data_IF_222745785354
#
_entry.id   IF_222745785354
#
_cell.length_a   1.000
_cell.length_b   1.000
_cell.length_c   1.000
_cell.angle_alpha   90.00
_cell.angle_beta   90.00
_cell.angle_gamma   90.00
#
_symmetry.space_group_name_H-M   'P 1'
#
loop_
_entity.id
_entity.type
_entity.pdbx_description
1 polymer ?
#
# COMPACT_ATOMS: atom_id res chain seq x y z
N UNK A 1 -11.27 9.30 -15.70
CA UNK A 1 -11.10 8.93 -14.15
C UNK A 1 -12.19 8.78 -13.77
N UNK A 2 -13.12 7.97 -13.64
CA UNK A 2 -14.50 8.03 -13.90
C UNK A 2 -15.08 6.41 -13.41
N UNK A 3 -14.55 5.30 -13.02
CA UNK A 3 -14.79 4.04 -12.83
C UNK A 3 -14.67 4.11 -11.14
N UNK A 4 -16.20 3.77 -11.20
CA UNK A 4 -16.33 3.57 -9.60
C UNK A 4 -15.57 2.37 -8.69
N UNK A 5 -15.72 2.26 -7.76
CA UNK A 5 -15.17 0.94 -6.80
C UNK A 5 -16.20 0.27 -6.88
N UNK A 6 -17.12 -0.13 -7.05
CA UNK A 6 -18.02 -1.69 -7.45
C UNK A 6 -17.69 -1.97 -8.94
N UNK A 7 -17.66 -1.07 -10.09
CA UNK A 7 -16.74 -1.16 -11.08
C UNK A 7 -15.82 -2.45 -10.98
N UNK A 8 -14.66 -1.92 -10.44
CA UNK A 8 -13.34 -2.00 -9.93
C UNK A 8 -13.18 -3.44 -9.26
N UNK A 9 -14.22 -3.60 -8.14
CA UNK A 9 -14.44 -4.51 -7.56
C UNK A 9 -15.50 -6.07 -8.28
N UNK A 10 -16.47 -5.47 -9.10
CA UNK A 10 -16.62 -6.65 -10.52
C UNK A 10 -15.67 -6.97 -11.87
N UNK A 11 -14.73 -6.04 -11.83
CA UNK A 11 -13.70 -6.22 -12.82
C UNK A 11 -12.39 -7.25 -12.62
N UNK A 12 -12.29 -6.99 -10.98
CA UNK A 12 -11.42 -7.82 -10.08
C UNK A 12 -11.86 -9.51 -10.10
N UNK A 13 -13.23 -9.55 -9.50
CA UNK A 13 -13.51 -10.96 -9.91
C UNK A 13 -14.00 -11.58 -11.30
N UNK A 14 -13.93 -10.67 -12.37
CA UNK A 14 -14.12 -11.55 -13.94
C UNK A 14 -12.46 -11.73 -14.15
N UNK A 15 -11.99 -10.94 -13.64
CA UNK A 15 -10.25 -11.61 -13.84
C UNK A 15 -10.17 -12.73 -13.19
N UNK A 16 -10.16 -12.60 -11.72
CA UNK A 16 -10.00 -13.58 -11.25
C UNK A 16 -10.48 -14.91 -11.33
N UNK A 17 -11.82 -15.37 -12.15
CA UNK A 17 -12.48 -15.98 -12.66
C UNK A 17 -11.70 -16.38 -13.82
N UNK A 18 -11.62 -15.83 -14.75
CA UNK A 18 -10.54 -16.54 -16.46
C UNK A 18 -9.32 -16.65 -15.49
N UNK A 19 -8.64 -15.95 -14.90
CA UNK A 19 -7.28 -16.78 -14.23
C UNK A 19 -7.66 -17.93 -13.95
N UNK A 20 -8.23 -18.41 -12.91
CA UNK A 20 -8.32 -19.49 -12.18
C UNK A 20 -8.56 -20.38 -13.15
N UNK A 21 -9.91 -20.15 -14.02
CA UNK A 21 -10.74 -21.11 -15.05
C UNK A 21 -9.70 -21.77 -16.33
N UNK A 22 -8.73 -20.04 -17.13
CA UNK A 22 -8.04 -20.69 -18.39
C UNK A 22 -6.92 -21.09 -17.83
N UNK A 23 -6.20 -20.26 -16.99
CA UNK A 23 -4.54 -20.61 -16.40
C UNK A 23 -4.48 -21.72 -15.42
N UNK A 24 -5.93 -21.99 -14.65
CA UNK A 24 -5.58 -22.94 -13.83
C UNK A 24 -4.55 -22.81 -12.43
N UNK A 25 -4.81 -21.38 -12.12
CA UNK A 25 -3.93 -20.36 -11.23
C UNK A 25 -4.98 -20.50 -9.93
N UNK A 26 -4.43 -20.91 -8.99
CA UNK A 26 -5.07 -20.45 -7.63
C UNK A 26 -5.28 -18.91 -7.40
N UNK A 27 -6.36 -18.82 -7.19
CA UNK A 27 -6.99 -17.31 -6.78
C UNK A 27 -7.46 -16.63 -5.73
N UNK A 28 -7.15 -15.69 -4.96
CA UNK A 28 -7.54 -15.01 -3.52
C UNK A 28 -7.93 -13.97 -4.02
N UNK A 29 -9.32 -13.45 -3.65
CA UNK A 29 -9.77 -11.89 -3.31
C UNK A 29 -9.30 -11.86 -2.32
N UNK A 30 -8.78 -10.14 -2.71
CA UNK A 30 -8.50 -9.49 -1.19
C UNK A 30 -8.96 -7.96 -1.26
N UNK A 31 -8.99 -7.06 -0.46
CA UNK A 31 -9.49 -6.00 -0.05
C UNK A 31 -10.69 -5.87 -0.68
N UNK A 32 -11.09 -5.13 -1.21
CA UNK A 32 -12.51 -4.75 -1.17
C UNK A 32 -13.46 -5.93 -2.07
N UNK A 33 -12.54 -6.20 -2.45
CA UNK A 33 -12.56 -8.09 -3.53
C UNK A 33 -12.93 -9.06 -2.52
N UNK A 34 -12.62 -9.18 -1.45
CA UNK A 34 -12.66 -9.85 -0.96
C UNK A 34 -14.13 -10.49 -0.31
N UNK A 35 -14.04 -12.28 -0.57
CA UNK A 35 -15.37 -13.15 0.02
C UNK A 35 -15.45 -13.40 1.20
N UNK A 36 -14.42 -13.41 1.90
CA UNK A 36 -14.18 -13.65 3.23
C UNK A 36 -13.09 -12.50 3.91
N UNK A 37 -13.44 -11.94 5.71
CA UNK A 37 -13.00 -11.49 6.16
C UNK A 37 -11.30 -11.05 6.52
N UNK A 38 -11.11 -12.68 6.53
CA UNK A 38 -9.72 -13.17 6.95
C UNK A 38 -8.96 -12.96 5.82
N UNK A 39 -9.61 -12.76 3.91
CA UNK A 39 -8.96 -12.29 3.16
C UNK A 39 -8.51 -11.10 2.91
N UNK A 40 -9.25 -9.77 3.53
CA UNK A 40 -9.58 -8.31 3.05
C UNK A 40 -7.63 -8.19 3.13
N UNK A 41 -7.11 -8.57 4.14
CA UNK A 41 -5.34 -8.58 4.19
C UNK A 41 -4.71 -8.79 3.86
N UNK A 42 -4.27 -8.50 2.76
CA UNK A 42 -3.38 -9.60 1.97
C UNK A 42 -2.41 -10.17 2.65
N UNK A 43 -1.48 -9.20 3.66
CA UNK A 43 -0.40 -9.76 5.04
C UNK A 43 -1.07 -11.19 5.43
N UNK A 44 -2.43 -11.87 5.52
CA UNK A 44 -3.27 -12.88 6.47
C UNK A 44 -3.17 -13.89 5.27
N UNK A 45 -3.20 -13.35 3.74
CA UNK A 45 -3.33 -14.62 2.64
C UNK A 45 -1.72 -15.03 2.51
N UNK A 46 -0.83 -14.27 2.65
CA UNK A 46 0.24 -14.37 2.92
C UNK A 46 1.24 -15.19 3.90
N UNK A 47 0.04 -15.19 4.89
CA UNK A 47 1.00 -15.67 6.30
C UNK A 47 1.14 -16.98 6.22
N UNK A 48 2.80 -17.14 6.53
CA UNK A 48 3.42 -18.42 6.09
C UNK A 48 4.25 -18.38 4.75
N UNK A 49 4.38 -17.61 3.71
CA UNK A 49 4.77 -17.20 3.17
C UNK A 49 5.11 -18.39 1.72
N UNK A 50 5.20 -19.26 0.83
CA UNK A 50 5.55 -19.70 -0.32
C UNK A 50 5.17 -21.23 0.67
N UNK A 51 6.25 -21.81 1.11
CA UNK A 51 6.70 -22.37 2.20
C UNK A 51 5.78 -23.67 3.19
N UNK A 52 4.56 -22.28 3.37
CA UNK A 52 3.76 -23.07 4.10
C UNK A 52 2.21 -23.17 3.44
N UNK A 53 2.03 -22.64 2.43
CA UNK A 53 1.16 -22.29 1.56
C UNK A 53 0.83 -23.66 1.32
N UNK A 54 1.78 -24.50 1.14
CA UNK A 54 1.01 -25.91 0.57
C UNK A 54 0.03 -26.80 1.31
N UNK A 55 0.42 -26.39 2.73
CA UNK A 55 -0.32 -27.32 3.72
C UNK A 55 -1.83 -26.13 3.59
N UNK A 56 -1.62 -24.89 3.68
CA UNK A 56 -2.55 -23.79 4.05
C UNK A 56 -3.95 -23.87 2.76
N UNK A 57 -3.49 -24.56 1.47
CA UNK A 57 -4.53 -24.11 0.19
C UNK A 57 -5.13 -24.97 0.68
N UNK A 58 -4.84 -26.48 1.31
CA UNK A 58 -5.66 -27.59 1.37
C UNK A 58 -6.70 -27.47 2.81
N UNK A 59 -6.63 -26.71 3.28
CA UNK A 59 -7.77 -26.12 4.38
C UNK A 59 -8.92 -25.51 3.58
N UNK A 60 -10.07 -26.21 4.41
CA UNK A 60 -11.58 -25.73 4.06
C UNK A 60 -11.39 -24.39 4.05
N UNK A 61 -11.10 -23.39 4.92
CA UNK A 61 -10.92 -22.65 5.50
C UNK A 61 -9.95 -21.60 4.05
N UNK A 62 -9.43 -22.12 3.46
CA UNK A 62 -8.00 -21.30 2.55
C UNK A 62 -8.25 -22.19 1.12
N UNK A 63 -9.37 -22.63 0.89
CA UNK A 63 -10.06 -23.20 -0.60
C UNK A 63 -10.34 -21.91 -1.77
N UNK A 64 -9.53 -21.46 -2.32
CA UNK A 64 -9.30 -20.45 -3.45
C UNK A 64 -10.11 -20.17 -3.83
N UNK A 65 -10.71 -18.68 -3.93
CA UNK A 65 -12.02 -18.52 -4.42
C UNK A 65 -12.27 -18.77 -6.11
N UNK A 66 -11.07 -19.18 -6.74
CA UNK A 66 -11.29 -19.01 -8.38
C UNK A 66 -10.04 -20.28 -8.25
N UNK A 67 -10.41 -21.05 -9.48
CA UNK A 67 -9.20 -22.22 -10.01
C UNK A 67 -8.91 -23.33 -8.92
N UNK A 68 -7.99 -24.62 -9.07
CA UNK A 68 -7.85 -25.58 -8.38
C UNK A 68 -7.33 -25.26 -6.67
N UNK A 69 -7.70 -26.06 -6.10
CA UNK A 69 -7.10 -26.24 -4.47
C UNK A 69 -5.60 -26.22 -4.45
N UNK A 70 -5.04 -26.52 -5.69
CA UNK A 70 -3.43 -26.61 -5.87
C UNK A 70 -2.68 -25.29 -6.05
N UNK A 71 -1.28 -25.92 -6.10
CA UNK A 71 -0.29 -24.77 -6.19
C UNK A 71 -0.05 -24.68 -7.51
N UNK A 72 0.01 -23.95 -8.19
CA UNK A 72 0.29 -23.92 -9.61
C UNK A 72 1.76 -24.03 -9.98
N UNK A 73 2.59 -25.20 -10.15
CA UNK A 73 3.69 -25.09 -10.25
C UNK A 73 4.94 -24.53 -10.64
N UNK A 74 4.53 -22.92 -11.57
CA UNK A 74 5.32 -22.02 -11.79
C UNK A 74 4.70 -21.08 -11.79
N UNK A 75 3.74 -20.63 -11.16
CA UNK A 75 3.12 -19.36 -10.74
C UNK A 75 2.42 -19.60 -9.60
N UNK A 76 2.70 -20.54 -8.81
CA UNK A 76 2.14 -20.24 -7.68
C UNK A 76 0.83 -19.93 -7.01
N UNK A 77 0.65 -19.48 -6.38
CA UNK A 77 -0.94 -18.66 -6.29
C UNK A 77 -1.22 -16.84 -6.39
N UNK A 78 -2.00 -16.94 -6.68
CA UNK A 78 -2.16 -15.02 -6.82
C UNK A 78 -3.35 -14.81 -6.07
N UNK A 79 -3.03 -13.40 -5.64
CA UNK A 79 -3.85 -12.54 -5.13
C UNK A 79 -4.96 -11.38 -5.99
N UNK A 80 -5.80 -11.69 -5.91
CA UNK A 80 -6.30 -10.07 -7.37
C UNK A 80 -7.31 -9.63 -6.38
N UNK A 81 -7.77 -8.14 -6.30
CA UNK A 81 -8.40 -7.36 -5.42
C UNK A 81 -8.40 -6.04 -6.19
N UNK A 82 -9.62 -5.04 -5.75
CA UNK A 82 -9.62 -4.03 -5.70
C UNK A 82 -9.49 -3.08 -4.65
N UNK A 83 -8.50 -2.08 -4.38
CA UNK A 83 -8.13 -1.50 -3.22
C UNK A 83 -8.22 0.02 -4.05
N UNK A 84 -8.38 1.12 -2.66
CA UNK A 84 -7.94 2.62 -2.59
C UNK A 84 -6.20 2.78 -3.64
N UNK A 85 -5.76 3.34 -3.98
CA UNK A 85 -4.59 3.69 -4.36
C UNK A 85 -3.71 3.70 -3.02
N UNK A 86 -2.34 2.97 -3.50
CA UNK A 86 -1.60 3.03 -2.43
C UNK A 86 -0.33 3.72 -2.59
N UNK A 87 0.00 4.36 -1.70
CA UNK A 87 1.13 5.13 -1.93
C UNK A 87 2.25 4.31 -0.85
N UNK A 88 3.80 3.98 -1.84
CA UNK A 88 4.94 3.42 -1.16
C UNK A 88 5.75 4.48 -0.90
N UNK A 89 5.90 4.99 0.73
CA UNK A 89 6.48 6.03 0.82
C UNK A 89 7.58 5.11 1.74
N UNK A 90 8.73 5.68 1.62
CA UNK A 90 9.66 5.33 2.74
C UNK A 90 10.79 6.47 3.10
N UNK A 91 10.92 6.60 4.34
CA UNK A 91 12.00 7.65 5.13
C UNK A 91 12.96 7.07 5.68
N UNK A 92 14.09 7.65 5.32
CA UNK A 92 15.72 7.54 5.76
C UNK A 92 16.38 7.89 6.79
N UNK A 93 16.72 7.38 7.94
CA UNK A 93 17.23 8.08 8.90
C UNK A 93 18.89 7.89 9.03
N UNK A 94 19.20 8.34 9.55
CA UNK A 94 21.11 8.82 9.65
C UNK A 94 21.71 8.23 11.00
N UNK A 95 21.16 6.54 10.78
CA UNK A 95 21.62 5.89 11.44
C UNK A 95 22.07 4.67 10.96
N UNK A 96 22.64 3.71 10.96
CA UNK A 96 22.42 1.86 11.00
C UNK A 96 22.00 1.34 11.55
N UNK A 97 21.36 2.12 12.54
CA UNK A 97 20.98 1.27 13.99
C UNK A 97 19.06 0.86 13.59
N UNK A 98 18.88 -0.50 13.23
CA UNK A 98 18.07 -0.93 12.56
C UNK A 98 16.73 -1.23 13.82
N UNK A 99 17.16 -1.30 14.91
CA UNK A 99 16.27 -1.02 16.38
C UNK A 99 15.60 0.24 16.35
N UNK A 100 15.91 1.51 15.79
CA UNK A 100 15.67 2.91 15.76
C UNK A 100 14.66 2.70 14.50
N UNK A 101 14.90 2.09 13.70
CA UNK A 101 13.75 1.90 13.02
C UNK A 101 12.58 0.99 12.94
N UNK A 102 12.74 0.19 13.14
CA UNK A 102 11.50 -0.99 14.09
C UNK A 102 11.16 -0.45 15.31
N UNK A 103 11.55 0.52 16.01
CA UNK A 103 10.81 1.18 17.13
C UNK A 103 10.15 2.25 16.35
N UNK A 104 10.01 3.00 15.31
CA UNK A 104 9.48 4.04 14.39
C UNK A 104 8.62 3.73 13.83
N UNK A 105 8.90 2.90 13.23
CA UNK A 105 7.83 1.82 12.21
C UNK A 105 6.68 1.19 13.22
N UNK A 106 7.24 0.59 14.13
CA UNK A 106 5.96 0.17 15.65
C UNK A 106 5.39 1.62 15.99
N UNK A 107 5.92 2.64 16.06
CA UNK A 107 4.93 3.51 16.66
C UNK A 107 3.69 4.44 15.41
N UNK A 108 3.91 4.09 14.15
CA UNK A 108 3.12 4.79 13.04
C UNK A 108 2.36 3.42 12.32
N UNK A 109 2.66 1.99 12.57
CA UNK A 109 1.99 0.65 11.56
C UNK A 109 0.64 0.76 12.53
N UNK A 110 -0.58 0.30 11.58
CA UNK A 110 -1.58 0.28 12.57
C UNK A 110 -1.66 -1.11 13.45
N UNK A 111 -1.18 -1.91 12.85
CA UNK A 111 -0.93 -3.54 13.43
C UNK A 111 -0.89 -2.98 14.93
N UNK A 112 0.54 -2.40 15.41
CA UNK A 112 0.76 -1.98 16.81
C UNK A 112 0.11 -0.77 17.01
N UNK A 113 -0.99 -0.33 17.08
CA UNK A 113 -1.69 0.15 17.70
C UNK A 113 -1.79 2.08 16.85
N UNK A 114 -0.97 2.42 15.87
CA UNK A 114 -0.52 3.40 15.34
C UNK A 114 -1.70 4.15 14.21
N UNK A 115 -1.44 4.59 13.49
CA UNK A 115 -1.98 5.06 12.55
C UNK A 115 -2.90 3.95 11.33
N UNK A 116 -4.31 4.09 11.43
CA UNK A 116 -5.11 3.39 10.21
C UNK A 116 -4.66 3.67 8.63
N UNK A 117 -4.36 2.79 7.87
CA UNK A 117 -4.10 2.71 6.56
C UNK A 117 -2.65 2.78 6.80
N UNK A 118 -1.77 2.69 7.81
CA UNK A 118 -0.45 2.15 7.47
C UNK A 118 -0.25 0.99 7.67
N UNK A 119 1.37 0.74 6.94
CA UNK A 119 2.06 -0.83 7.11
C UNK A 119 3.36 -0.27 7.29
N UNK A 120 4.17 -0.70 8.00
CA UNK A 120 5.60 -0.37 7.92
C UNK A 120 6.43 -1.15 8.88
N UNK A 121 7.67 -1.22 8.57
CA UNK A 121 8.72 -2.00 8.44
C UNK A 121 9.85 -1.16 8.39
N UNK A 122 11.22 -1.60 9.22
CA UNK A 122 12.44 -0.86 8.87
C UNK A 122 13.34 -2.22 8.38
N UNK A 123 14.15 -1.36 7.38
CA UNK A 123 14.96 -2.12 6.41
C UNK A 123 16.29 -1.48 6.26
N UNK A 124 17.34 -2.33 6.51
CA UNK A 124 18.39 -1.66 6.10
C UNK A 124 19.39 -1.59 4.91
N UNK A 125 19.78 -0.60 4.54
CA UNK A 125 20.16 -0.41 3.12
C UNK A 125 21.74 -0.65 2.91
N UNK A 126 22.33 -1.61 3.24
CA UNK A 126 23.63 -1.76 2.78
C UNK A 126 24.60 -0.95 2.10
N UNK A 127 24.43 -0.79 0.74
CA UNK A 127 25.03 0.29 0.58
C UNK A 127 24.88 1.90 0.78
N UNK A 128 24.69 1.88 1.71
CA UNK A 128 24.29 3.53 2.29
C UNK A 128 24.62 3.94 3.52
N UNK A 129 25.19 2.21 4.39
CA UNK A 129 25.09 2.13 5.55
C UNK A 129 23.74 3.06 6.65
N UNK A 130 22.67 3.28 5.96
CA UNK A 130 21.42 3.66 7.14
C UNK A 130 20.41 2.89 6.78
N UNK A 131 19.43 2.68 7.54
CA UNK A 131 17.96 2.21 7.76
C UNK A 131 17.04 3.37 7.00
N UNK A 132 15.85 2.56 7.07
CA UNK A 132 14.81 2.84 6.00
C UNK A 132 13.37 3.08 6.75
N UNK A 133 12.88 3.27 7.10
CA UNK A 133 11.23 3.35 7.34
C UNK A 133 10.70 3.02 6.36
N UNK A 134 10.36 1.45 5.47
CA UNK A 134 9.50 1.07 4.47
C UNK A 134 8.09 1.23 4.93
N UNK A 135 6.90 2.35 4.12
CA UNK A 135 5.71 2.40 4.68
C UNK A 135 4.37 1.68 2.90
N UNK A 136 3.60 1.25 3.29
CA UNK A 136 2.41 1.31 2.68
C UNK A 136 1.80 2.09 3.17
N UNK A 137 1.16 3.17 2.84
CA UNK A 137 -0.55 4.23 2.96
C UNK A 137 -1.25 3.57 1.96
N UNK A 138 -1.60 3.26 2.88
CA UNK A 138 -3.12 2.12 2.13
C UNK A 138 -4.39 2.91 1.59
N UNK A 139 -4.40 3.70 2.26
CA UNK A 139 -5.23 4.91 2.05
C UNK A 139 -5.09 6.54 2.65
N UNK A 140 -4.22 7.02 1.53
CA UNK A 140 -3.64 8.30 1.57
C UNK A 140 -4.66 9.52 1.87
N UNK A 141 -6.33 9.75 1.86
CA UNK A 141 -6.94 10.27 1.71
C UNK A 141 -7.71 10.77 3.10
N UNK A 142 -7.02 8.97 3.71
CA UNK A 142 -7.83 9.32 5.44
C UNK A 142 -6.84 9.82 6.29
N UNK A 143 -4.97 8.61 5.99
CA UNK A 143 -4.09 9.16 6.69
C UNK A 143 -3.30 9.83 5.77
N UNK A 144 -3.00 11.05 5.68
CA UNK A 144 -2.52 11.92 4.35
C UNK A 144 -0.44 12.10 5.00
N UNK A 145 -0.01 11.68 3.96
CA UNK A 145 1.64 11.23 3.70
C UNK A 145 2.33 12.70 5.34
N UNK A 146 1.58 13.99 5.23
CA UNK A 146 2.25 14.95 6.03
C UNK A 146 2.25 14.41 7.45
N UNK A 147 1.27 14.00 8.07
CA UNK A 147 1.01 13.44 9.01
C UNK A 147 1.78 12.05 9.67
N UNK A 148 1.84 11.17 9.08
CA UNK A 148 3.25 10.09 9.33
C UNK A 148 4.37 10.43 9.00
N UNK A 149 4.70 11.52 8.03
CA UNK A 149 5.91 12.45 8.42
C UNK A 149 6.64 12.94 9.17
N UNK A 150 5.87 13.78 10.04
CA UNK A 150 5.81 14.52 11.32
C UNK A 150 5.59 13.35 12.14
N UNK A 151 4.77 12.12 12.26
CA UNK A 151 5.09 11.27 13.74
C UNK A 151 6.48 11.19 13.60
N UNK A 152 7.19 10.40 12.27
CA UNK A 152 8.44 9.33 12.01
C UNK A 152 9.50 10.97 12.28
N UNK A 153 9.49 11.73 12.26
CA UNK A 153 10.75 13.36 12.52
C UNK A 153 10.79 13.13 13.91
N UNK A 154 9.43 13.60 14.54
CA UNK A 154 9.37 13.64 15.62
C UNK A 154 9.63 12.56 16.73
N UNK A 155 9.74 10.95 16.17
CA UNK A 155 10.44 10.10 16.94
C UNK A 155 11.91 9.55 16.79
N UNK A 156 12.11 10.18 15.52
CA UNK A 156 13.67 10.41 15.06
C UNK A 156 14.16 11.11 16.05
N UNK A 157 13.59 12.92 16.12
CA UNK A 157 14.63 13.37 16.99
C UNK A 157 14.59 12.81 18.44
N UNK A 158 13.25 12.28 19.31
CA UNK A 158 13.28 11.72 19.92
C UNK A 158 15.47 10.73 20.31
N UNK A 159 15.65 10.29 19.32
CA UNK A 159 16.35 9.40 19.18
C UNK A 159 17.91 10.07 18.64
N UNK A 160 17.63 10.92 18.74
CA UNK A 160 18.66 12.47 18.27
C UNK A 160 19.27 11.73 16.91
N UNK A 161 18.32 11.56 16.03
CA UNK A 161 18.52 10.50 14.75
C UNK A 161 18.18 11.86 13.50
N UNK A 162 18.79 12.05 12.53
CA UNK A 162 18.03 13.39 11.20
C UNK A 162 17.23 11.81 10.36
N UNK A 163 16.42 12.89 9.72
CA UNK A 163 15.93 12.14 8.48
C UNK A 163 16.65 12.92 7.82
N UNK A 164 17.43 12.00 6.94
CA UNK A 164 18.44 12.36 5.73
C UNK A 164 18.02 12.02 4.37
N UNK A 165 16.42 11.60 4.23
CA UNK A 165 15.46 11.83 2.81
C UNK A 165 14.29 11.12 3.31
N UNK A 166 13.73 11.08 1.71
CA UNK A 166 12.31 10.01 1.49
C UNK A 166 12.40 9.88 0.29
N UNK A 167 11.50 8.96 -0.04
CA UNK A 167 11.20 8.31 -1.25
C UNK A 167 10.01 8.03 -1.65
N UNK A 168 9.42 8.21 -2.83
CA UNK A 168 8.24 7.59 -3.51
C UNK A 168 8.55 6.70 -4.46
N UNK A 169 8.06 5.44 -3.68
CA UNK A 169 8.31 4.18 -4.76
C UNK A 169 7.28 3.77 -5.97
N UNK A 170 7.63 4.03 -7.54
CA UNK A 170 6.65 3.88 -8.35
C UNK A 170 5.53 5.60 -8.21
N UNK A 171 4.40 5.88 -8.99
CA UNK A 171 3.82 6.79 -9.02
C UNK A 171 2.79 7.15 -7.64
N UNK A 172 2.55 8.16 -7.37
CA UNK A 172 1.93 8.69 -6.56
C UNK A 172 0.47 9.47 -7.25
N UNK A 173 -0.74 9.58 -5.88
CA UNK A 173 -1.49 10.30 -6.86
C UNK A 173 -1.28 12.29 -6.59
N UNK A 174 -1.20 12.24 -7.54
CA UNK A 174 -1.13 14.16 -7.21
C UNK A 174 -1.65 15.09 -5.89
N UNK A 175 -2.71 14.54 -5.81
CA UNK A 175 -3.59 15.25 -4.88
C UNK A 175 -2.50 14.95 -3.12
N UNK A 176 -2.01 13.37 -2.98
CA UNK A 176 -1.38 13.68 -1.80
C UNK A 176 -0.12 14.72 -1.45
N UNK A 177 0.05 14.52 -2.92
CA UNK A 177 1.50 16.03 -2.50
C UNK A 177 1.04 16.94 -2.48
N UNK A 178 0.29 17.71 -3.15
CA UNK A 178 -0.73 18.51 -2.89
C UNK A 178 -0.95 19.32 -1.71
N UNK A 179 -1.88 18.01 -0.55
CA UNK A 179 -1.79 17.75 0.88
C UNK A 179 -0.74 18.45 1.66
N UNK A 180 0.57 17.65 1.23
CA UNK A 180 1.69 17.97 1.65
C UNK A 180 2.16 19.68 1.85
N UNK A 181 2.16 19.73 0.09
CA UNK A 181 2.81 21.19 0.19
C UNK A 181 1.96 22.30 0.97
N UNK A 182 -0.08 21.87 0.96
CA UNK A 182 -1.06 22.53 1.47
C UNK A 182 -0.41 22.74 2.94
N UNK A 183 -0.20 21.23 3.46
CA UNK A 183 0.19 21.67 4.93
C UNK A 183 1.00 22.20 5.23
N UNK A 184 2.13 22.27 5.06
CA UNK A 184 3.50 22.98 5.29
C UNK A 184 3.58 24.50 4.68
N UNK A 185 3.17 24.47 3.35
CA UNK A 185 2.89 26.37 3.45
C UNK A 185 1.67 27.39 3.99
N UNK A 186 1.05 26.64 4.72
CA UNK A 186 -0.33 27.31 4.89
C UNK A 186 -1.48 27.85 3.85
N UNK A 187 -1.45 27.30 3.09
CA UNK A 187 -1.95 28.24 1.36
C UNK A 187 -3.64 28.09 2.12
N UNK A 188 -3.47 29.33 2.20
CA UNK A 188 -5.35 30.05 2.53
C UNK A 188 -6.07 29.78 1.04
N UNK A 189 -7.09 29.06 0.76
CA UNK A 189 -8.63 28.61 0.08
C UNK A 189 -7.31 28.05 -0.95
N UNK A 190 -6.80 27.09 -1.20
CA UNK A 190 -5.99 26.46 -2.05
C UNK A 190 -6.98 25.04 -1.78
N UNK A 191 -6.32 24.41 -3.24
CA UNK A 191 -7.15 23.04 -3.85
C UNK A 191 -6.79 22.94 -4.83
N UNK A 192 -6.42 21.38 -5.17
CA UNK A 192 -6.02 21.00 -6.06
C UNK A 192 -6.45 21.86 -7.82
N UNK A 193 -7.80 21.92 -7.55
CA UNK A 193 -7.77 22.66 -8.98
C UNK A 193 -7.45 23.98 -9.16
N UNK A 194 -6.14 24.86 -8.47
CA UNK A 194 -5.80 25.89 -8.56
C UNK A 194 -4.57 25.53 -9.30
N UNK A 195 -3.83 24.24 -9.50
CA UNK A 195 -3.13 23.71 -10.10
C UNK A 195 -3.13 23.21 -11.15
N UNK A 196 -1.95 24.57 -12.34
CA UNK A 196 -2.42 24.44 -13.43
C UNK A 196 -2.41 23.34 -14.23
N UNK A 197 -1.54 22.09 -14.19
CA UNK A 197 -1.51 21.20 -15.07
C UNK A 197 -2.72 20.19 -14.60
N UNK A 198 -2.85 20.07 -13.54
CA UNK A 198 -4.08 19.43 -13.11
C UNK A 198 -5.29 20.08 -14.01
N UNK A 199 -5.63 21.02 -14.37
CA UNK A 199 -7.01 21.77 -15.00
C UNK A 199 -6.38 21.54 -16.12
N UNK A 200 -5.09 21.70 -16.83
CA UNK A 200 -4.84 21.21 -18.54
C UNK A 200 -5.44 19.77 -18.64
N UNK A 201 -5.03 18.84 -17.87
CA UNK A 201 -5.50 17.36 -18.03
C UNK A 201 -6.43 17.33 -17.74
N UNK A 202 -7.63 17.84 -16.97
CA UNK A 202 -9.21 17.83 -16.90
C UNK A 202 -9.46 18.34 -18.02
N UNK A 203 -8.98 19.33 -18.61
CA UNK A 203 -9.50 20.11 -19.47
C UNK A 203 -9.55 19.13 -20.98
N UNK A 204 -8.42 18.51 -21.26
CA UNK A 204 -7.82 17.45 -22.55
C UNK A 204 -8.39 15.95 -22.35
N UNK A 205 -8.80 16.05 -20.79
CA UNK A 205 -9.62 14.14 -20.67
C UNK A 205 -11.51 14.47 -20.73
N UNK A 206 -11.94 15.64 -20.34
CA UNK A 206 -13.41 15.92 -21.12
C UNK A 206 -13.20 16.38 -22.58
N UNK A 207 -12.41 16.64 -23.42
CA UNK A 207 -12.74 16.53 -24.69
C UNK A 207 -12.72 15.13 -25.42
N UNK A 208 -12.01 14.09 -24.68
CA UNK A 208 -11.66 12.46 -25.33
C UNK A 208 -13.23 11.73 -24.93
N UNK A 209 -14.02 12.92 -24.13
CA UNK A 209 -15.15 12.09 -23.72
C UNK A 209 -16.26 12.31 -25.02
#
# INVERSE_FOLDING_TARGET
MNTTKEECVTLSKKLGKKVGEELKIPVYLYEDSASLPERVSLSNIRKGEFENFASKIKSEQWKPDFGPSEIHPSAGVVAIGCREYLIAFNVNLGTDKIEIADRISRSIRHISGGFRYVKALGFRLEDRDIVQISMNMTNYKKTPLFRVFEVIKSEAERYGVPIVGSEIVGLTPLQALAEVAEHYLRLEKFSCSAILEKRVLDFIADRDK
#
